data_IF_552849196802
#
_entry.id   IF_552849196802
#
_cell.length_a   1.000
_cell.length_b   1.000
_cell.length_c   1.000
_cell.angle_alpha   90.00
_cell.angle_beta   90.00
_cell.angle_gamma   90.00
#
_symmetry.space_group_name_H-M   'P 1'
#
loop_
_entity.id
_entity.type
_entity.pdbx_description
1 polymer ?
#
# COMPACT_ATOMS: atom_id res chain seq x y z
N UNK A 1 34.57 -2.98 18.62
CA UNK A 1 33.10 -2.93 19.13
C UNK A 1 32.86 -4.24 18.12
N UNK A 2 32.46 -5.54 18.86
CA UNK A 2 32.03 -6.28 17.95
C UNK A 2 30.51 -5.89 17.47
N UNK A 3 29.73 -6.16 16.74
CA UNK A 3 28.48 -5.76 15.98
C UNK A 3 28.02 -7.16 16.40
N UNK A 4 27.00 -7.40 17.72
CA UNK A 4 26.65 -8.40 17.53
C UNK A 4 25.04 -8.43 16.50
N UNK A 5 26.10 -9.55 15.79
CA UNK A 5 24.98 -10.18 14.51
C UNK A 5 24.31 -11.32 14.94
N UNK A 6 22.60 -11.14 14.73
CA UNK A 6 21.43 -12.19 15.07
C UNK A 6 21.50 -12.49 13.64
N UNK A 7 21.50 -14.11 13.61
CA UNK A 7 20.76 -14.78 12.32
C UNK A 7 19.61 -14.54 11.48
N UNK A 8 20.06 -14.27 10.47
CA UNK A 8 18.38 -14.34 9.58
C UNK A 8 17.50 -14.78 10.27
N UNK A 9 15.64 -14.44 10.45
CA UNK A 9 14.96 -14.97 10.73
C UNK A 9 14.39 -16.27 9.86
N UNK A 10 14.34 -17.49 10.41
CA UNK A 10 14.14 -18.59 9.13
C UNK A 10 12.89 -19.27 9.52
N UNK A 11 11.88 -19.97 9.30
CA UNK A 11 10.91 -20.73 9.47
C UNK A 11 10.89 -22.51 8.25
N UNK A 12 10.81 -23.35 9.00
CA UNK A 12 10.45 -24.35 7.68
C UNK A 12 9.04 -25.16 8.14
N UNK A 13 8.55 -25.53 7.05
CA UNK A 13 7.10 -25.60 7.22
C UNK A 13 7.40 -26.64 6.49
N UNK A 14 6.08 -27.98 6.95
CA UNK A 14 5.83 -29.35 5.84
C UNK A 14 4.24 -29.37 5.47
N UNK A 15 3.90 -29.20 4.35
CA UNK A 15 2.11 -29.06 4.21
C UNK A 15 1.89 -30.26 3.55
N UNK A 16 1.05 -31.00 3.45
CA UNK A 16 0.68 -32.07 2.94
C UNK A 16 -0.28 -31.77 1.66
N UNK A 17 0.43 -30.99 0.79
CA UNK A 17 -0.61 -30.38 -0.77
C UNK A 17 0.94 -30.69 -1.76
N UNK A 18 0.47 -30.67 -2.59
CA UNK A 18 0.95 -30.66 -3.93
C UNK A 18 2.37 -29.50 -4.33
N UNK A 19 3.50 -29.46 -4.90
CA UNK A 19 4.08 -28.33 -4.86
C UNK A 19 3.21 -27.52 -6.09
N UNK A 20 2.67 -28.07 -6.72
CA UNK A 20 2.17 -26.81 -8.09
C UNK A 20 0.99 -26.11 -7.32
N UNK A 21 0.23 -26.84 -6.15
CA UNK A 21 -0.65 -25.87 -5.34
C UNK A 21 0.17 -24.89 -4.98
N UNK A 22 1.31 -25.26 -3.78
CA UNK A 22 1.36 -23.97 -2.59
C UNK A 22 2.05 -23.39 -3.62
N UNK A 23 2.91 -23.81 -5.24
CA UNK A 23 3.42 -22.74 -5.07
C UNK A 23 2.41 -21.86 -6.36
N UNK A 24 1.41 -21.83 -7.04
CA UNK A 24 0.29 -21.05 -7.61
C UNK A 24 -0.43 -20.19 -5.86
N UNK A 25 -0.19 -21.04 -4.76
CA UNK A 25 -0.88 -19.77 -3.59
C UNK A 25 0.30 -19.00 -3.35
N UNK A 26 1.35 -19.66 -3.36
CA UNK A 26 2.76 -18.48 -3.44
C UNK A 26 3.09 -17.50 -4.27
N UNK A 27 2.26 -17.25 -5.67
CA UNK A 27 2.39 -16.16 -6.48
C UNK A 27 1.45 -15.44 -5.87
N UNK A 28 0.01 -15.84 -5.21
CA UNK A 28 -0.84 -15.13 -4.87
C UNK A 28 -0.97 -14.36 -3.93
N UNK A 29 -0.05 -14.54 -2.94
CA UNK A 29 0.25 -13.74 -1.54
C UNK A 29 -0.06 -12.39 -1.90
N UNK A 30 0.02 -11.57 -2.95
CA UNK A 30 -0.03 -10.24 -3.18
C UNK A 30 -1.79 -10.09 -3.32
N UNK A 31 -2.45 -10.78 -3.87
CA UNK A 31 -3.86 -10.91 -3.55
C UNK A 31 -4.82 -10.72 -2.02
N UNK A 32 -3.96 -11.24 -1.25
CA UNK A 32 -4.16 -10.65 0.41
C UNK A 32 -4.08 -9.85 0.52
N UNK A 33 -2.81 -9.28 0.44
CA UNK A 33 -2.42 -8.14 1.01
C UNK A 33 -1.06 -7.83 0.09
N UNK A 34 -1.57 -6.49 -0.29
CA UNK A 34 -0.68 -5.62 -1.45
C UNK A 34 0.47 -4.98 -0.89
N UNK A 35 0.69 -5.12 0.61
CA UNK A 35 1.86 -4.51 0.97
C UNK A 35 3.31 -5.75 0.80
N UNK A 36 2.89 -6.65 0.68
CA UNK A 36 4.09 -7.40 -0.01
C UNK A 36 4.04 -7.66 -1.47
N UNK A 37 5.20 -7.75 -2.33
CA UNK A 37 5.51 -7.71 -3.79
C UNK A 37 6.05 -8.32 -4.30
N UNK A 38 6.20 -9.02 -5.25
CA UNK A 38 6.87 -9.77 -5.78
C UNK A 38 8.73 -9.44 -6.23
N UNK A 39 9.58 -9.73 -6.03
CA UNK A 39 10.43 -8.64 -6.10
C UNK A 39 11.58 -9.49 -7.57
N UNK A 40 11.30 -11.24 -7.14
CA UNK A 40 12.06 -11.77 -8.36
C UNK A 40 11.26 -13.27 -7.55
N UNK A 41 11.38 -13.82 -9.16
CA UNK A 41 10.50 -15.41 -8.82
C UNK A 41 11.50 -16.39 -10.15
N UNK A 42 11.79 -17.36 -9.66
CA UNK A 42 12.59 -18.13 -10.59
C UNK A 42 11.51 -19.54 -10.34
N UNK A 43 11.06 -20.33 -11.13
CA UNK A 43 10.52 -21.28 -11.50
C UNK A 43 10.83 -22.43 -11.10
N UNK A 44 12.42 -22.75 -11.67
CA UNK A 44 12.96 -23.54 -12.23
C UNK A 44 13.31 -24.22 -10.47
N UNK A 45 14.24 -22.89 -10.19
CA UNK A 45 14.18 -23.29 -8.47
C UNK A 45 12.89 -23.37 -7.46
N UNK A 46 12.21 -23.01 -7.83
CA UNK A 46 11.10 -22.92 -6.73
C UNK A 46 11.27 -21.83 -5.96
N UNK A 47 12.25 -20.79 -6.46
CA UNK A 47 12.32 -20.00 -5.34
C UNK A 47 11.65 -18.80 -5.58
N UNK A 48 11.07 -17.45 -4.51
CA UNK A 48 10.20 -16.57 -4.55
C UNK A 48 10.98 -15.93 -3.45
N UNK A 49 11.00 -14.44 -4.53
CA UNK A 49 11.61 -13.44 -3.11
C UNK A 49 11.11 -12.37 -3.77
N UNK A 50 10.07 -11.67 -2.12
CA UNK A 50 9.07 -10.61 -2.00
C UNK A 50 9.28 -9.69 -0.72
N UNK A 51 9.50 -8.33 -1.39
CA UNK A 51 9.59 -7.68 -0.20
C UNK A 51 9.07 -6.79 -0.01
N UNK A 52 8.38 -5.89 1.24
CA UNK A 52 7.87 -5.54 2.18
C UNK A 52 7.81 -3.57 2.36
N UNK A 53 6.95 -2.78 2.71
CA UNK A 53 7.73 -1.50 2.98
C UNK A 53 7.13 -1.49 4.63
N UNK A 54 6.78 -2.53 5.11
CA UNK A 54 6.72 -2.30 6.28
C UNK A 54 7.99 -2.55 7.31
N UNK A 55 8.86 -3.30 6.66
CA UNK A 55 10.34 -4.17 7.19
C UNK A 55 11.02 -2.48 7.83
N UNK A 56 11.67 -2.11 8.95
CA UNK A 56 11.79 -0.89 9.62
C UNK A 56 13.40 -0.53 8.93
N UNK A 57 13.98 -1.55 7.53
CA UNK A 57 15.11 -1.27 7.20
C UNK A 57 14.61 -1.56 5.62
N UNK A 58 15.48 -0.81 4.71
CA UNK A 58 15.05 -1.10 3.41
C UNK A 58 16.41 -1.87 2.50
N UNK A 59 15.27 -2.45 2.09
CA UNK A 59 16.28 -3.78 1.51
C UNK A 59 16.17 -5.10 2.71
N UNK A 60 15.25 -5.32 2.49
CA UNK A 60 14.85 -6.40 3.90
C UNK A 60 13.51 -7.02 2.68
N UNK A 61 14.20 -8.91 2.74
CA UNK A 61 13.82 -8.96 1.29
C UNK A 61 12.90 -10.86 2.04
N UNK A 62 11.92 -11.57 1.48
CA UNK A 62 11.34 -12.29 1.99
C UNK A 62 11.80 -13.46 1.09
N UNK A 63 12.75 -14.48 1.46
CA UNK A 63 12.57 -15.52 0.10
C UNK A 63 12.16 -16.95 0.79
N UNK A 64 11.27 -17.07 0.07
CA UNK A 64 10.15 -18.58 0.14
C UNK A 64 11.18 -19.51 -0.96
N UNK A 65 11.29 -20.53 -0.57
CA UNK A 65 11.88 -21.61 -1.16
C UNK A 65 11.00 -22.67 -0.78
N UNK A 66 10.73 -23.54 -2.28
CA UNK A 66 9.50 -24.63 -2.14
C UNK A 66 10.59 -25.71 -2.33
N UNK A 67 10.22 -27.02 -1.73
CA UNK A 67 11.16 -28.27 -2.22
C UNK A 67 9.69 -29.52 -2.09
N UNK A 68 9.69 -30.42 -2.97
CA UNK A 68 8.96 -31.85 -2.89
C UNK A 68 9.23 -32.49 -1.94
N UNK A 69 8.91 -32.82 -1.23
CA UNK A 69 9.31 -34.32 -0.19
C UNK A 69 8.64 -35.32 -1.02
N UNK A 70 7.29 -35.49 -1.62
CA UNK A 70 6.47 -36.28 -1.90
C UNK A 70 5.75 -35.60 -2.95
N UNK A 71 4.89 -36.70 -3.84
CA UNK A 71 3.79 -36.12 -4.65
C UNK A 71 2.94 -35.28 -4.08
N UNK A 72 2.51 -36.01 -2.99
CA UNK A 72 1.52 -34.46 -2.39
C UNK A 72 2.03 -33.93 -0.61
N UNK A 73 3.28 -33.37 -0.52
CA UNK A 73 4.03 -33.16 0.38
C UNK A 73 5.01 -32.28 -0.02
N UNK A 74 4.89 -31.14 0.39
CA UNK A 74 5.73 -29.86 0.14
C UNK A 74 6.38 -29.48 1.43
N UNK A 75 7.96 -29.42 1.10
CA UNK A 75 8.30 -28.38 2.81
C UNK A 75 8.63 -26.69 2.11
N UNK A 76 8.02 -26.13 2.58
CA UNK A 76 8.54 -24.33 2.26
C UNK A 76 9.31 -24.01 3.41
N UNK A 77 9.90 -23.40 2.98
CA UNK A 77 11.27 -22.46 3.75
C UNK A 77 11.10 -20.90 3.80
N UNK A 78 10.35 -20.45 4.12
CA UNK A 78 10.72 -18.91 4.14
C UNK A 78 11.79 -18.40 5.36
N UNK A 79 12.35 -17.68 4.36
CA UNK A 79 13.75 -16.28 5.52
C UNK A 79 13.64 -15.24 5.10
N UNK A 80 14.10 -14.23 5.84
CA UNK A 80 13.93 -13.11 5.94
C UNK A 80 15.58 -12.54 5.71
N UNK A 81 15.73 -12.03 4.83
CA UNK A 81 17.05 -11.67 4.56
C UNK A 81 17.49 -10.23 4.11
N UNK A 82 18.48 -9.64 4.74
CA UNK A 82 18.88 -8.26 4.55
C UNK A 82 19.82 -8.32 2.93
N UNK A 83 19.75 -7.21 1.88
CA UNK A 83 20.90 -7.68 0.48
C UNK A 83 21.72 -6.18 1.41
N UNK A 84 21.97 -5.88 2.71
CA UNK A 84 23.50 -5.49 3.16
C UNK A 84 23.44 -5.70 4.28
N UNK A 85 24.83 -6.04 5.10
CA UNK A 85 25.02 -6.62 6.89
C UNK A 85 23.75 -7.65 7.17
N UNK A 86 23.62 -7.14 8.30
CA UNK A 86 23.22 -8.22 9.14
C UNK A 86 21.80 -7.72 10.32
N UNK A 87 20.95 -8.58 10.36
CA UNK A 87 20.72 -8.09 11.35
C UNK A 87 21.08 -7.93 12.92
N UNK A 88 20.98 -6.79 13.54
CA UNK A 88 21.52 -6.42 14.74
C UNK A 88 20.88 -5.73 16.13
N UNK A 89 19.23 -5.45 15.55
CA UNK A 89 18.54 -5.22 16.63
C UNK A 89 17.50 -6.26 16.89
N UNK A 90 16.93 -6.77 18.16
CA UNK A 90 15.91 -7.71 18.59
C UNK A 90 14.62 -7.36 18.06
N UNK A 91 14.07 -6.17 17.93
CA UNK A 91 13.26 -5.52 17.46
C UNK A 91 12.74 -5.93 15.98
N UNK A 92 14.01 -5.51 15.35
CA UNK A 92 13.57 -5.75 13.83
C UNK A 92 13.40 -7.38 13.70
N UNK A 93 14.30 -8.17 14.22
CA UNK A 93 13.85 -9.70 14.47
C UNK A 93 12.44 -9.75 14.80
N UNK A 94 11.66 -9.18 15.78
CA UNK A 94 10.67 -9.88 16.21
C UNK A 94 9.88 -9.19 14.88
N UNK A 95 9.65 -7.89 14.32
CA UNK A 95 8.88 -7.60 12.87
C UNK A 95 9.28 -8.71 11.76
N UNK A 96 10.21 -9.08 12.14
CA UNK A 96 10.69 -10.41 10.97
C UNK A 96 9.66 -11.58 10.80
N UNK A 97 9.78 -11.90 12.25
CA UNK A 97 9.21 -13.25 12.81
C UNK A 97 7.85 -13.06 12.06
N UNK A 98 7.44 -11.97 12.80
CA UNK A 98 5.40 -11.61 12.67
C UNK A 98 5.31 -11.78 10.80
N UNK A 99 6.19 -10.78 10.29
CA UNK A 99 6.45 -11.38 8.77
C UNK A 99 5.94 -12.44 8.59
N UNK A 100 7.34 -13.54 8.93
CA UNK A 100 6.83 -14.67 8.77
C UNK A 100 5.53 -15.78 9.47
N UNK A 101 4.91 -15.32 10.20
CA UNK A 101 3.78 -15.77 10.60
C UNK A 101 2.55 -15.65 9.50
N UNK A 102 2.75 -13.63 9.23
CA UNK A 102 2.01 -13.97 8.60
C UNK A 102 1.84 -14.42 6.69
N UNK A 103 2.80 -14.48 6.22
CA UNK A 103 3.48 -15.30 5.02
C UNK A 103 2.90 -16.44 5.22
N UNK A 104 3.02 -17.09 5.95
CA UNK A 104 2.68 -18.84 6.42
C UNK A 104 1.26 -18.86 6.27
N UNK A 105 0.49 -17.86 7.37
CA UNK A 105 -1.04 -17.67 7.00
C UNK A 105 -1.20 -17.43 6.04
N UNK A 106 -1.14 -17.01 5.03
CA UNK A 106 -1.59 -16.49 3.35
C UNK A 106 -1.46 -17.55 3.19
N UNK A 107 -0.11 -18.12 2.42
CA UNK A 107 -0.02 -19.26 1.82
C UNK A 107 -1.37 -20.69 2.75
N UNK A 108 -1.42 -20.95 3.66
CA UNK A 108 -2.32 -21.59 4.42
C UNK A 108 -3.58 -21.31 3.93
N UNK A 109 -4.47 -20.10 3.87
CA UNK A 109 -5.46 -19.46 3.76
C UNK A 109 -5.53 -20.00 2.41
N UNK A 110 -4.28 -19.45 1.14
CA UNK A 110 -4.46 -19.72 -0.02
C UNK A 110 -4.37 -21.15 -0.37
N UNK A 111 -3.50 -21.61 0.15
CA UNK A 111 -4.00 -23.53 -0.37
C UNK A 111 -5.21 -23.49 -0.03
N UNK A 112 -5.66 -23.29 1.01
CA UNK A 112 -7.25 -24.10 1.76
C UNK A 112 -8.34 -23.57 0.56
N UNK A 113 -8.07 -22.23 -0.08
CA UNK A 113 -9.50 -21.86 -0.89
C UNK A 113 -9.78 -22.39 -2.16
N UNK A 114 -11.16 -22.15 -2.09
CA UNK A 114 -11.52 -23.09 -3.45
C UNK A 114 -11.29 -22.15 -4.53
N UNK A 115 -10.97 -22.36 -6.16
CA UNK A 115 -11.46 -22.15 -7.15
C UNK A 115 -11.84 -20.95 -7.30
N UNK A 116 -13.12 -21.14 -7.10
CA UNK A 116 -14.17 -20.04 -7.21
C UNK A 116 -14.06 -19.03 -6.32
N UNK A 117 -13.70 -19.28 -5.03
CA UNK A 117 -13.13 -17.83 -4.31
C UNK A 117 -11.93 -17.49 -4.64
N UNK A 118 -11.07 -17.75 -5.05
CA UNK A 118 -9.59 -17.03 -5.66
C UNK A 118 -10.36 -16.73 -6.88
N UNK A 119 -11.58 -16.35 -7.62
CA UNK A 119 -11.62 -16.19 -8.90
C UNK A 119 -12.26 -14.73 -7.85
N UNK A 120 -13.26 -14.90 -6.70
CA UNK A 120 -13.62 -13.45 -6.91
C UNK A 120 -12.98 -12.81 -6.33
N UNK A 121 -11.60 -13.07 -5.54
CA UNK A 121 -10.52 -12.43 -4.91
C UNK A 121 -10.36 -11.38 -6.00
N UNK A 122 -9.21 -11.99 -6.93
CA UNK A 122 -8.76 -11.58 -8.33
C UNK A 122 -9.75 -10.61 -9.06
N UNK A 123 -11.17 -11.00 -8.68
CA UNK A 123 -12.23 -10.02 -9.18
C UNK A 123 -12.25 -8.55 -8.65
N UNK A 124 -12.44 -8.90 -7.31
CA UNK A 124 -12.37 -7.74 -6.16
C UNK A 124 -11.18 -6.74 -6.48
N UNK A 125 -10.20 -7.33 -7.10
CA UNK A 125 -8.41 -6.41 -7.13
C UNK A 125 -8.98 -5.64 -8.07
N UNK A 126 -9.48 -6.57 -9.43
CA UNK A 126 -9.71 -5.54 -10.51
C UNK A 126 -10.70 -4.26 -10.40
N UNK A 127 -11.36 -4.64 -9.77
CA UNK A 127 -12.47 -3.85 -9.12
C UNK A 127 -12.09 -2.64 -8.92
N UNK A 128 -11.12 -2.93 -7.92
CA UNK A 128 -10.52 -1.54 -6.60
C UNK A 128 -9.50 -0.86 -7.90
N UNK A 129 -8.69 -1.17 -8.70
CA UNK A 129 -8.22 -0.36 -9.77
C UNK A 129 -8.70 0.14 -10.74
N UNK A 130 -10.37 -0.08 -10.96
CA UNK A 130 -11.15 0.43 -11.69
C UNK A 130 -12.34 1.15 -11.46
N UNK A 131 -12.66 0.71 -10.03
CA UNK A 131 -13.62 1.55 -9.06
C UNK A 131 -13.40 3.21 -10.06
N UNK A 132 -14.12 4.21 -10.15
CA UNK A 132 -13.95 5.14 -10.72
C UNK A 132 -13.52 6.07 -9.54
N UNK A 133 -12.28 6.78 -9.46
CA UNK A 133 -11.53 7.55 -8.58
C UNK A 133 -12.35 8.65 -8.19
N UNK A 134 -13.86 8.76 -7.44
CA UNK A 134 -14.25 10.25 -7.10
C UNK A 134 -13.18 11.20 -7.21
N UNK A 135 -12.67 12.00 -8.14
CA UNK A 135 -11.58 12.96 -7.83
C UNK A 135 -12.13 14.16 -6.51
N UNK A 136 -10.59 13.67 -5.99
CA UNK A 136 -10.37 14.38 -4.37
C UNK A 136 -9.89 15.81 -4.66
N UNK A 137 -10.89 16.44 -3.62
CA UNK A 137 -10.44 17.80 -4.02
C UNK A 137 -9.38 17.63 -2.83
N UNK A 138 -8.02 18.47 -3.13
CA UNK A 138 -6.89 18.37 -2.41
C UNK A 138 -7.12 20.04 -1.52
N UNK A 139 -6.72 19.96 -0.12
CA UNK A 139 -6.92 21.24 0.90
C UNK A 139 -5.50 21.96 0.30
N UNK A 140 -4.61 21.61 -0.30
CA UNK A 140 -3.54 22.07 -1.03
C UNK A 140 -3.69 22.85 -2.04
N UNK A 141 -4.07 22.11 -2.65
CA UNK A 141 -4.44 23.14 -4.30
C UNK A 141 -5.31 24.02 -3.95
N UNK A 142 -6.82 23.76 -2.96
CA UNK A 142 -7.35 25.01 -2.78
C UNK A 142 -6.74 25.89 -2.23
N UNK A 143 -6.02 25.95 -1.22
CA UNK A 143 -4.95 27.08 -0.93
C UNK A 143 -4.23 27.52 -2.00
N UNK A 144 -3.56 26.72 -2.67
CA UNK A 144 -2.83 27.65 -3.51
C UNK A 144 -3.54 28.49 -4.83
N UNK A 145 -4.48 27.69 -5.20
CA UNK A 145 -5.64 28.65 -6.01
C UNK A 145 -6.31 29.61 -5.71
N UNK A 146 -6.33 29.72 -3.90
CA UNK A 146 -6.72 31.28 -3.47
C UNK A 146 -5.96 32.21 -3.34
N UNK A 147 -4.60 32.31 -3.28
CA UNK A 147 -3.75 32.67 -3.20
C UNK A 147 -3.57 33.31 -4.28
N UNK A 148 -2.98 32.65 -5.14
CA UNK A 148 -2.81 33.00 -7.00
C UNK A 148 -3.97 33.86 -7.51
N UNK A 149 -4.79 32.95 -7.78
CA UNK A 149 -5.74 33.23 -8.51
C UNK A 149 -6.98 33.61 -7.64
N UNK A 150 -7.28 33.97 -6.30
CA UNK A 150 -8.25 34.26 -5.55
C UNK A 150 -9.33 35.12 -6.18
N UNK A 151 -8.83 36.03 -6.36
CA UNK A 151 -9.42 37.25 -7.07
C UNK A 151 -10.21 36.99 -8.27
N UNK A 152 -10.15 36.15 -9.01
CA UNK A 152 -10.83 35.61 -10.15
C UNK A 152 -11.46 34.32 -9.48
N UNK A 153 -11.97 34.04 -8.01
CA UNK A 153 -12.64 32.89 -7.55
C UNK A 153 -12.39 31.65 -8.18
N UNK A 154 -11.27 31.42 -9.16
CA UNK A 154 -11.33 29.77 -9.62
C UNK A 154 -11.10 28.90 -8.55
N UNK A 155 -10.34 29.22 -6.94
CA UNK A 155 -10.25 28.15 -6.02
C UNK A 155 -12.17 27.54 -5.72
N UNK A 156 -13.18 28.72 -5.78
CA UNK A 156 -14.30 28.42 -5.78
C UNK A 156 -15.32 27.03 -6.53
N UNK A 157 -14.70 27.42 -7.89
CA UNK A 157 -14.83 26.47 -9.26
C UNK A 157 -14.23 24.94 -8.56
N UNK A 158 -13.09 25.36 -8.40
CA UNK A 158 -12.41 23.91 -7.43
C UNK A 158 -12.85 23.33 -6.69
N UNK A 159 -13.56 23.87 -5.86
CA UNK A 159 -14.13 23.00 -4.63
C UNK A 159 -16.25 22.89 -5.23
N UNK A 160 -16.28 22.86 -6.56
CA UNK A 160 -17.41 22.59 -6.66
C UNK A 160 -18.50 23.73 -6.29
N UNK A 161 -18.21 24.54 -5.80
CA UNK A 161 -18.95 25.84 -5.73
C UNK A 161 -19.35 27.08 -6.41
N UNK A 162 -19.85 26.21 -8.22
CA UNK A 162 -19.73 27.25 -8.97
C UNK A 162 -20.75 28.92 -8.53
N UNK A 163 -21.68 28.67 -8.03
CA UNK A 163 -22.53 29.63 -7.65
C UNK A 163 -21.60 30.74 -7.02
N UNK A 164 -20.74 30.25 -6.56
CA UNK A 164 -19.97 31.12 -5.34
C UNK A 164 -18.69 31.95 -6.62
N UNK A 165 -18.09 31.01 -7.32
CA UNK A 165 -17.20 31.38 -8.52
C UNK A 165 -17.80 32.63 -9.25
N UNK A 166 -19.08 31.91 -9.68
CA UNK A 166 -19.32 33.22 -10.56
C UNK A 166 -19.83 34.74 -10.20
N UNK A 167 -20.47 34.29 -8.99
CA UNK A 167 -20.24 35.63 -8.09
C UNK A 167 -18.53 36.85 -7.76
N UNK A 168 -17.87 35.69 -7.41
CA UNK A 168 -16.52 36.12 -7.42
C UNK A 168 -15.94 36.91 -8.72
N UNK A 169 -16.01 35.95 -10.26
CA UNK A 169 -15.80 36.83 -11.41
C UNK A 169 -16.55 37.97 -11.81
N UNK A 170 -18.27 37.86 -11.15
CA UNK A 170 -18.30 39.37 -11.67
C UNK A 170 -18.20 40.49 -10.55
N UNK A 171 -17.84 40.31 -9.74
CA UNK A 171 -17.19 41.14 -8.56
C UNK A 171 -15.58 41.14 -8.73
N UNK A 172 -15.04 40.53 -9.81
CA UNK A 172 -13.57 40.45 -9.72
C UNK A 172 -12.62 42.01 -9.36
N UNK A 173 -13.30 43.46 -10.56
CA UNK A 173 -13.24 44.50 -10.75
C UNK A 173 -13.06 45.21 -9.46
N UNK A 174 -13.91 44.61 -8.32
CA UNK A 174 -13.90 45.90 -7.06
C UNK A 174 -12.72 45.05 -6.37
N UNK A 175 -12.09 44.50 -6.30
CA UNK A 175 -11.05 43.64 -5.25
C UNK A 175 -11.24 43.17 -3.95
N UNK A 176 -12.57 42.93 -3.71
CA UNK A 176 -13.67 42.97 -2.61
C UNK A 176 -12.88 41.15 -2.90
N UNK A 177 -13.41 39.90 -3.75
CA UNK A 177 -13.48 39.11 -4.19
C UNK A 177 -11.56 38.54 -3.63
N UNK A 178 -10.82 39.08 -3.98
CA UNK A 178 -9.10 39.16 -3.47
C UNK A 178 -9.33 39.08 -2.17
N UNK A 179 -9.60 39.73 -1.24
CA UNK A 179 -9.43 40.01 0.01
C UNK A 179 -10.40 38.72 0.68
N UNK A 180 -11.51 38.21 0.34
CA UNK A 180 -11.98 37.53 0.75
C UNK A 180 -11.41 36.24 0.62
N UNK A 181 -10.41 35.42 -0.65
CA UNK A 181 -9.54 34.58 -0.80
C UNK A 181 -8.73 34.77 -0.17
N UNK A 182 -8.08 35.80 -0.16
CA UNK A 182 -6.95 35.89 1.11
C UNK A 182 -6.90 35.42 2.58
N UNK A 183 -8.24 35.47 2.90
CA UNK A 183 -8.68 34.84 4.37
C UNK A 183 -9.02 33.37 4.36
N UNK A 184 -9.49 32.96 2.85
CA UNK A 184 -10.06 31.82 2.59
C UNK A 184 -8.70 30.75 2.26
N UNK A 185 -7.24 31.51 1.59
CA UNK A 185 -6.13 30.66 1.59
C UNK A 185 -5.65 30.23 3.31
N UNK A 186 -5.69 31.44 4.34
CA UNK A 186 -5.20 30.88 5.70
C UNK A 186 -6.30 30.08 6.29
N UNK A 187 -7.53 30.12 5.52
CA UNK A 187 -8.45 29.20 6.52
C UNK A 187 -8.28 27.80 5.91
N UNK A 188 -7.54 27.53 4.81
CA UNK A 188 -7.30 26.17 4.13
C UNK A 188 -6.37 25.92 5.01
N UNK A 189 -5.10 26.61 5.28
CA UNK A 189 -4.12 25.93 5.95
C UNK A 189 -4.28 25.78 6.60
N UNK A 190 -4.61 26.37 8.21
CA UNK A 190 -5.07 26.09 9.14
C UNK A 190 -6.08 25.13 9.82
N UNK A 191 -6.98 24.43 8.22
CA UNK A 191 -8.27 23.34 8.64
C UNK A 191 -7.41 22.27 8.47
N UNK A 192 -7.59 21.25 9.07
CA UNK A 192 -7.44 20.11 9.24
C UNK A 192 -7.94 19.19 8.14
N UNK A 193 -7.48 18.24 7.71
CA UNK A 193 -7.65 17.20 6.24
C UNK A 193 -8.98 16.77 6.57
N UNK A 194 -9.36 16.48 8.06
CA UNK A 194 -10.87 15.59 8.33
C UNK A 194 -12.19 16.38 7.59
N UNK A 195 -11.60 17.81 8.12
CA UNK A 195 -12.97 18.66 8.36
C UNK A 195 -13.05 19.20 6.88
N UNK A 196 -12.02 19.08 5.86
CA UNK A 196 -11.95 19.87 4.63
C UNK A 196 -12.41 18.75 3.49
N UNK A 197 -12.42 17.79 3.81
CA UNK A 197 -12.77 16.45 3.28
C UNK A 197 -14.31 16.01 3.41
N UNK A 198 -14.52 16.36 4.66
CA UNK A 198 -15.97 16.16 5.30
C UNK A 198 -16.79 17.22 4.81
N UNK A 199 -16.17 18.42 4.35
CA UNK A 199 -16.79 20.16 3.40
C UNK A 199 -17.39 19.79 2.53
N UNK A 200 -16.15 19.59 1.18
CA UNK A 200 -15.77 18.87 -0.15
C UNK A 200 -15.65 18.10 -0.47
N UNK A 201 -15.14 17.21 0.01
CA UNK A 201 -15.43 15.55 -0.29
C UNK A 201 -16.30 14.78 0.02
N UNK A 202 -17.69 15.22 -0.15
CA UNK A 202 -18.67 14.32 -0.13
C UNK A 202 -19.53 13.59 -1.18
#
# INVERSE_FOLDING_TARGET
MAVFAIPNPKKILNVDFPLDRVKESVKNITLLNSKYRIHSSNEIFNQYTYESYEFLSLGVYIDINLNSMSENKTEITVEIRRKMGTFNESHEVTHANQHIVNIVNYIAKLTVMSADEMIKLKSQQVQNITAPIKSRKEKNIAAILSFFVGGLGIHRFYLGQTLMGVFYLIFCWTLIPAFIAFIDFFAFIFMSQNKFDLKYNR
#
